data_IF_984061684560
#
_entry.id   IF_984061684560
#
_cell.length_a   1.000
_cell.length_b   1.000
_cell.length_c   1.000
_cell.angle_alpha   90.00
_cell.angle_beta   90.00
_cell.angle_gamma   90.00
#
_symmetry.space_group_name_H-M   'P 1'
#
loop_
_entity.id
_entity.type
_entity.pdbx_description
1 polymer ?
#
# COMPACT_ATOMS: atom_id res chain seq x y z
N UNK A 1 -21.12 -44.29 -4.88
CA UNK A 1 -21.13 -43.47 -5.58
C UNK A 1 -22.12 -42.90 -5.76
N UNK A 2 -23.29 -42.52 -4.85
CA UNK A 2 -24.52 -41.52 -5.16
C UNK A 2 -24.03 -39.66 -4.20
N UNK A 3 -23.34 -39.56 -4.07
CA UNK A 3 -22.94 -38.70 -2.69
C UNK A 3 -22.49 -37.39 -3.65
N UNK A 4 -21.90 -37.15 -4.17
CA UNK A 4 -20.79 -36.26 -5.33
C UNK A 4 -21.74 -36.03 -6.27
N UNK A 5 -22.60 -36.79 -6.75
CA UNK A 5 -23.76 -35.80 -7.69
C UNK A 5 -24.61 -34.55 -7.31
N UNK A 6 -25.12 -34.89 -6.47
CA UNK A 6 -26.04 -34.02 -5.72
C UNK A 6 -25.61 -32.48 -4.97
N UNK A 7 -24.43 -32.58 -4.72
CA UNK A 7 -23.41 -31.74 -4.40
C UNK A 7 -22.83 -30.31 -5.73
N UNK A 8 -22.74 -31.13 -6.77
CA UNK A 8 -22.21 -30.28 -8.14
C UNK A 8 -23.87 -29.77 -8.70
N UNK A 9 -24.48 -30.69 -8.47
CA UNK A 9 -25.71 -30.11 -9.08
C UNK A 9 -26.67 -28.85 -8.49
N UNK A 10 -26.56 -28.61 -6.86
CA UNK A 10 -26.59 -28.09 -6.41
C UNK A 10 -25.87 -26.78 -6.33
N UNK A 11 -24.87 -26.66 -6.82
CA UNK A 11 -23.70 -26.00 -7.13
C UNK A 11 -23.93 -24.67 -7.99
N UNK A 12 -24.21 -25.60 -9.21
CA UNK A 12 -24.55 -24.74 -10.43
C UNK A 12 -25.77 -24.17 -10.34
N UNK A 13 -26.80 -24.73 -9.51
CA UNK A 13 -27.90 -24.28 -9.64
C UNK A 13 -27.70 -22.80 -8.75
N UNK A 14 -27.66 -22.74 -7.61
CA UNK A 14 -27.07 -21.35 -6.35
C UNK A 14 -26.57 -20.39 -7.53
N UNK A 15 -25.49 -20.82 -8.18
CA UNK A 15 -24.73 -19.71 -9.05
C UNK A 15 -25.58 -19.62 -10.03
N UNK A 16 -26.14 -19.89 -10.71
CA UNK A 16 -27.25 -19.88 -11.79
C UNK A 16 -28.43 -19.10 -11.29
N UNK A 17 -29.09 -19.10 -10.34
CA UNK A 17 -29.57 -18.70 -9.26
C UNK A 17 -28.98 -16.55 -9.18
N UNK A 18 -27.73 -16.79 -8.41
CA UNK A 18 -27.15 -15.56 -8.40
C UNK A 18 -27.00 -14.79 -9.48
N UNK A 19 -26.14 -15.36 -10.98
CA UNK A 19 -26.41 -14.92 -11.97
C UNK A 19 -27.72 -13.81 -12.84
N UNK A 20 -28.82 -14.66 -12.37
CA UNK A 20 -29.98 -14.06 -12.90
C UNK A 20 -30.11 -12.68 -11.93
N UNK A 21 -29.86 -12.98 -10.38
CA UNK A 21 -30.03 -11.71 -9.72
C UNK A 21 -29.72 -10.31 -10.11
N UNK A 22 -27.99 -10.76 -10.38
CA UNK A 22 -26.71 -9.50 -10.91
C UNK A 22 -27.26 -9.37 -12.26
N UNK A 23 -27.75 -10.01 -13.08
CA UNK A 23 -28.88 -9.94 -14.80
C UNK A 23 -29.90 -8.17 -14.32
N UNK A 24 -30.39 -8.33 -13.11
CA UNK A 24 -31.83 -7.65 -12.88
C UNK A 24 -31.09 -5.98 -12.96
N UNK A 25 -29.85 -5.97 -12.61
CA UNK A 25 -29.00 -4.51 -12.40
C UNK A 25 -28.08 -4.13 -13.44
N UNK A 26 -28.08 -3.13 -14.17
CA UNK A 26 -27.38 -2.55 -15.33
C UNK A 26 -25.95 -2.70 -14.18
N UNK A 27 -25.28 -2.99 -14.89
CA UNK A 27 -23.94 -3.13 -15.06
C UNK A 27 -23.13 -1.48 -15.46
N UNK A 28 -22.70 -1.01 -13.99
CA UNK A 28 -22.26 0.33 -13.43
C UNK A 28 -21.09 0.77 -14.04
N UNK A 29 -21.08 1.50 -14.87
CA UNK A 29 -19.21 1.92 -15.59
C UNK A 29 -19.00 3.57 -14.50
N UNK A 30 -18.12 2.90 -13.35
CA UNK A 30 -16.94 3.72 -12.91
C UNK A 30 -17.79 4.36 -11.66
N UNK A 31 -16.88 4.49 -10.79
CA UNK A 31 -16.95 5.04 -9.28
C UNK A 31 -17.61 3.91 -8.11
N UNK A 32 -17.56 4.04 -7.07
CA UNK A 32 -18.00 3.59 -5.52
C UNK A 32 -19.37 3.32 -5.54
N UNK A 33 -19.55 1.91 -5.88
CA UNK A 33 -20.66 1.41 -6.43
C UNK A 33 -21.50 0.99 -4.72
N UNK A 34 -22.78 2.08 -4.45
CA UNK A 34 -23.63 1.84 -3.02
C UNK A 34 -24.73 0.73 -3.03
N UNK A 35 -24.23 0.24 -4.42
CA UNK A 35 -25.58 -1.04 -4.80
C UNK A 35 -24.36 -2.19 -4.35
N UNK A 36 -23.05 -2.21 -4.86
CA UNK A 36 -22.65 -3.47 -4.54
C UNK A 36 -22.73 -4.73 -3.27
N UNK A 37 -23.01 -4.13 -2.08
CA UNK A 37 -23.89 -4.48 -0.97
C UNK A 37 -25.12 -5.17 -1.18
N UNK A 38 -26.23 -5.10 -2.13
CA UNK A 38 -27.35 -5.46 -2.86
C UNK A 38 -26.84 -6.63 -3.70
N UNK A 39 -25.84 -6.61 -4.27
CA UNK A 39 -25.41 -7.16 -5.27
C UNK A 39 -25.15 -8.59 -4.61
N UNK A 40 -24.24 -8.46 -3.52
CA UNK A 40 -23.36 -9.39 -2.61
C UNK A 40 -24.06 -10.20 -1.78
N UNK A 41 -24.87 -9.79 -0.61
CA UNK A 41 -25.83 -10.51 -0.27
C UNK A 41 -27.26 -11.57 -0.62
N UNK A 42 -27.40 -11.78 -1.95
CA UNK A 42 -27.93 -12.80 -2.26
C UNK A 42 -27.05 -14.12 -2.68
N UNK A 43 -25.77 -13.74 -2.94
CA UNK A 43 -25.06 -14.89 -3.44
C UNK A 43 -24.79 -15.45 -1.75
N UNK A 44 -24.35 -14.55 -0.66
CA UNK A 44 -24.08 -15.15 0.34
C UNK A 44 -25.24 -15.67 0.78
N UNK A 45 -26.16 -15.53 0.88
CA UNK A 45 -27.53 -16.45 1.48
C UNK A 45 -27.68 -17.32 0.43
N UNK A 46 -27.58 -17.42 -0.64
CA UNK A 46 -26.94 -19.21 -1.46
C UNK A 46 -26.13 -19.86 -0.87
N UNK A 47 -25.44 -19.23 -0.37
CA UNK A 47 -24.18 -20.40 0.87
C UNK A 47 -23.07 -20.38 -0.52
N UNK A 48 -22.84 -19.28 -1.26
CA UNK A 48 -21.52 -19.39 -2.41
C UNK A 48 -20.75 -19.00 -1.47
N UNK A 49 -19.41 -19.40 -2.19
CA UNK A 49 -18.04 -18.54 -1.09
C UNK A 49 -17.54 -17.00 -1.96
N UNK A 50 -16.60 -16.61 -1.14
CA UNK A 50 -16.68 -15.28 -1.34
C UNK A 50 -15.99 -14.97 -2.56
N UNK A 51 -14.94 -16.39 -3.24
CA UNK A 51 -14.34 -16.49 -4.69
C UNK A 51 -15.31 -16.43 -5.56
N UNK A 52 -16.60 -17.20 -5.15
CA UNK A 52 -17.26 -17.83 -6.08
C UNK A 52 -18.18 -15.83 -6.72
N UNK A 53 -18.91 -15.48 -5.33
CA UNK A 53 -19.58 -14.36 -5.87
C UNK A 53 -18.48 -13.06 -6.73
N UNK A 54 -17.38 -13.15 -6.14
CA UNK A 54 -16.14 -12.46 -6.77
C UNK A 54 -16.21 -12.96 -8.28
N UNK A 55 -16.16 -13.85 -8.95
CA UNK A 55 -16.17 -13.77 -10.10
C UNK A 55 -17.08 -13.85 -11.11
N UNK A 56 -18.47 -13.83 -9.87
CA UNK A 56 -19.59 -13.45 -11.01
C UNK A 56 -20.13 -12.17 -10.95
N UNK A 57 -19.62 -11.43 -10.10
CA UNK A 57 -19.51 -10.12 -10.08
C UNK A 57 -18.33 -9.22 -10.64
N UNK A 58 -17.45 -9.80 -11.13
CA UNK A 58 -16.36 -9.63 -12.00
C UNK A 58 -17.01 -9.51 -13.23
N UNK A 59 -17.42 -10.96 -13.36
CA UNK A 59 -18.04 -11.24 -15.16
C UNK A 59 -19.25 -10.16 -15.18
N UNK A 60 -20.16 -10.35 -14.42
CA UNK A 60 -21.33 -9.47 -14.97
C UNK A 60 -21.11 -7.70 -15.05
N UNK A 61 -19.96 -7.27 -14.26
CA UNK A 61 -19.50 -5.86 -14.45
C UNK A 61 -19.06 -5.01 -15.94
N UNK A 62 -19.08 -6.00 -16.78
CA UNK A 62 -18.49 -5.69 -17.90
C UNK A 62 -16.85 -4.94 -17.95
N UNK A 63 -17.11 -4.19 -19.13
CA UNK A 63 -15.40 -3.48 -19.43
C UNK A 63 -15.85 -2.38 -19.30
N UNK A 64 -15.41 -1.49 -18.59
CA UNK A 64 -14.02 -2.05 -17.48
C UNK A 64 -14.72 -2.66 -16.50
N UNK A 65 -13.80 -3.50 -15.94
CA UNK A 65 -14.73 -4.19 -14.90
C UNK A 65 -14.58 -3.37 -13.27
N UNK A 66 -15.51 -3.94 -12.09
CA UNK A 66 -15.37 -3.40 -11.00
C UNK A 66 -14.10 -3.60 -10.49
N UNK A 67 -13.57 -2.95 -9.80
CA UNK A 67 -12.60 -2.48 -9.01
C UNK A 67 -12.57 -3.95 -8.01
N UNK A 68 -11.92 -4.97 -7.90
CA UNK A 68 -11.33 -6.07 -7.08
C UNK A 68 -11.35 -5.78 -5.90
N UNK A 69 -11.05 -4.65 -5.22
CA UNK A 69 -10.74 -4.00 -4.17
C UNK A 69 -12.33 -3.65 -3.16
N UNK A 70 -13.21 -3.13 -4.49
CA UNK A 70 -14.18 -2.50 -3.74
C UNK A 70 -15.23 -3.85 -3.86
N UNK A 71 -15.08 -4.54 -4.62
CA UNK A 71 -16.19 -6.43 -4.58
C UNK A 71 -15.30 -6.75 -3.01
N UNK A 72 -14.56 -6.77 -2.53
CA UNK A 72 -13.60 -7.39 -1.74
C UNK A 72 -14.23 -6.57 -0.19
N UNK A 73 -14.08 -5.51 0.01
CA UNK A 73 -14.25 -4.65 0.89
C UNK A 73 -15.90 -4.94 1.20
N UNK A 74 -16.37 -4.54 0.30
CA UNK A 74 -17.88 -5.24 -0.11
C UNK A 74 -18.41 -6.70 0.24
N UNK A 75 -17.92 -7.40 0.18
CA UNK A 75 -17.96 -8.84 0.61
C UNK A 75 -17.52 -8.86 2.33
N UNK A 76 -16.99 -8.52 2.48
CA UNK A 76 -16.12 -8.28 3.95
C UNK A 76 -17.41 -7.29 5.06
N UNK A 77 -17.80 -6.20 4.33
CA UNK A 77 -18.65 -5.39 5.00
C UNK A 77 -20.31 -6.19 4.84
N UNK A 78 -20.40 -7.35 3.99
CA UNK A 78 -21.87 -8.15 4.12
C UNK A 78 -21.51 -9.03 4.86
N UNK A 79 -20.34 -9.59 5.21
CA UNK A 79 -20.11 -10.58 6.07
C UNK A 79 -20.39 -9.92 7.47
N UNK A 80 -20.08 -9.02 7.71
CA UNK A 80 -20.04 -8.40 8.89
C UNK A 80 -21.54 -7.90 9.12
N UNK A 81 -22.34 -7.38 8.42
CA UNK A 81 -23.99 -7.59 8.48
C UNK A 81 -24.62 -8.64 8.88
N UNK A 82 -24.05 -9.71 8.56
CA UNK A 82 -25.02 -10.81 8.09
C UNK A 82 -24.61 -11.58 9.79
N UNK A 83 -23.99 -11.52 10.62
CA UNK A 83 -23.43 -12.10 11.46
C UNK A 83 -24.21 -11.25 12.58
N UNK A 84 -25.50 -10.09 12.33
CA UNK A 84 -25.73 -9.52 13.37
C UNK A 84 -25.58 -8.42 13.71
N UNK A 85 -24.19 -7.51 13.21
CA UNK A 85 -23.82 -5.85 13.29
C UNK A 85 -24.99 -5.45 12.60
N UNK A 86 -25.85 -5.08 12.63
CA UNK A 86 -26.83 -4.25 11.90
C UNK A 86 -26.16 -3.00 11.14
N UNK A 87 -26.29 -2.65 10.51
CA UNK A 87 -25.57 -1.30 9.82
C UNK A 87 -25.69 0.15 10.34
N UNK A 88 -26.20 -0.15 11.58
CA UNK A 88 -26.39 0.46 12.77
C UNK A 88 -25.01 0.75 14.38
N UNK A 89 -24.90 -0.72 14.15
CA UNK A 89 -23.72 -1.27 14.85
C UNK A 89 -22.45 -0.12 14.43
N UNK A 90 -22.41 0.34 14.29
CA UNK A 90 -21.33 1.58 13.97
C UNK A 90 -19.61 0.57 13.84
N UNK A 91 -19.43 0.42 12.69
CA UNK A 91 -17.86 0.40 12.56
C UNK A 91 -17.46 -0.04 13.91
N UNK A 92 -16.73 -0.62 14.75
CA UNK A 92 -15.93 -0.87 16.15
C UNK A 92 -15.10 0.57 16.32
N UNK A 93 -15.63 1.30 16.21
CA UNK A 93 -15.60 2.77 16.89
C UNK A 93 -14.87 2.79 17.87
N UNK A 94 -13.76 2.36 17.33
CA UNK A 94 -12.87 3.00 19.05
C UNK A 94 -13.38 4.42 19.36
N UNK A 95 -13.90 4.47 20.40
CA UNK A 95 -14.94 6.03 20.77
C UNK A 95 -13.87 7.21 20.15
N UNK A 96 -14.68 7.88 18.88
CA UNK A 96 -13.97 8.89 18.74
C UNK A 96 -13.28 9.58 19.34
N UNK A 97 -12.39 9.59 19.54
CA UNK A 97 -11.02 9.89 20.61
C UNK A 97 -11.80 12.03 20.29
N UNK A 98 -11.67 11.83 21.63
CA UNK A 98 -12.40 13.36 21.90
C UNK A 98 -12.16 14.46 21.30
N UNK A 99 -12.41 16.14 20.85
CA UNK A 99 -11.66 16.58 20.47
C UNK A 99 -10.05 16.93 20.46
N UNK A 100 -9.98 16.49 22.30
CA UNK A 100 -8.56 17.07 22.76
C UNK A 100 -7.68 15.53 22.44
N UNK A 101 -7.94 14.46 21.76
CA UNK A 101 -7.37 13.41 22.08
C UNK A 101 -6.09 13.61 21.05
N UNK A 102 -4.83 13.02 21.93
CA UNK A 102 -3.87 13.08 21.59
C UNK A 102 -3.64 11.78 20.33
N UNK A 103 -3.15 12.33 19.15
CA UNK A 103 -3.13 11.18 18.14
C UNK A 103 -1.66 10.55 17.94
N UNK A 104 -1.63 9.55 17.58
CA UNK A 104 -0.45 9.00 17.65
C UNK A 104 0.79 9.99 16.41
N UNK A 105 0.42 10.43 15.50
CA UNK A 105 1.09 11.53 14.36
C UNK A 105 1.30 12.65 15.77
N UNK A 106 0.76 13.15 16.41
CA UNK A 106 1.05 14.11 17.58
C UNK A 106 1.84 14.14 18.73
N UNK A 107 1.78 12.66 19.47
CA UNK A 107 2.86 11.71 20.16
C UNK A 107 3.59 11.90 19.94
N UNK A 108 4.32 11.22 18.36
CA UNK A 108 5.38 11.24 17.73
C UNK A 108 6.29 12.00 18.13
N UNK A 109 5.56 13.29 17.20
CA UNK A 109 6.14 14.90 17.14
C UNK A 109 6.60 15.38 18.34
N UNK A 110 5.48 15.36 19.58
CA UNK A 110 6.27 15.76 21.03
C UNK A 110 7.42 14.92 21.45
N UNK A 111 7.38 13.55 21.02
CA UNK A 111 8.62 12.44 21.64
C UNK A 111 10.09 13.09 21.06
N UNK A 112 9.87 13.78 19.90
CA UNK A 112 10.50 13.95 19.11
C UNK A 112 11.40 15.68 19.06
N UNK A 113 10.56 16.03 19.69
CA UNK A 113 10.68 17.55 19.73
C UNK A 113 12.04 18.18 19.63
N UNK A 114 12.32 19.07 19.11
CA UNK A 114 13.58 19.93 18.96
C UNK A 114 14.14 19.02 17.59
N UNK A 115 13.94 17.75 17.45
CA UNK A 115 14.74 17.25 16.61
C UNK A 115 15.00 18.04 15.25
N UNK A 116 16.24 18.09 14.05
CA UNK A 116 16.17 18.61 13.01
C UNK A 116 16.80 17.38 12.11
N UNK A 117 16.29 17.71 10.95
CA UNK A 117 16.51 16.50 10.02
C UNK A 117 18.13 15.76 10.12
N UNK A 118 18.86 16.23 10.68
CA UNK A 118 20.09 15.87 10.63
C UNK A 118 20.40 15.12 11.78
N UNK A 119 18.93 14.95 12.45
CA UNK A 119 19.43 14.38 13.57
C UNK A 119 18.82 12.78 13.34
N UNK A 120 18.47 12.93 12.36
CA UNK A 120 17.65 11.06 11.70
C UNK A 120 18.66 10.75 11.10
N UNK A 121 19.92 10.97 10.77
CA UNK A 121 21.42 10.63 9.72
C UNK A 121 22.20 10.12 11.18
N UNK A 122 21.89 10.69 12.30
CA UNK A 122 23.08 10.31 13.63
C UNK A 122 22.31 9.28 14.12
N UNK A 123 21.01 9.14 14.04
CA UNK A 123 20.08 8.09 14.78
C UNK A 123 20.23 6.55 13.85
N UNK A 124 21.17 6.32 12.27
CA UNK A 124 20.74 5.22 11.78
C UNK A 124 21.79 4.44 12.10
N UNK A 125 21.34 3.23 12.19
CA UNK A 125 22.42 2.14 12.47
C UNK A 125 22.98 1.39 11.61
N UNK A 126 23.33 1.83 10.53
CA UNK A 126 24.21 1.89 9.67
C UNK A 126 25.03 2.56 9.00
N UNK A 127 26.21 3.19 8.77
CA UNK A 127 26.81 4.38 8.52
C UNK A 127 26.58 5.04 6.85
N UNK A 128 25.70 5.75 6.39
CA UNK A 128 25.05 6.45 5.20
C UNK A 128 26.17 6.78 4.84
N UNK A 129 26.66 5.87 3.61
CA UNK A 129 27.76 7.39 2.05
C UNK A 129 27.34 8.61 2.26
N UNK A 130 28.66 9.48 1.44
CA UNK A 130 28.30 10.81 1.23
C UNK A 130 27.98 10.90 -0.10
N UNK A 131 28.59 9.91 -0.85
CA UNK A 131 28.19 9.90 -2.36
C UNK A 131 26.51 9.48 -2.97
N UNK A 132 26.00 9.86 -3.39
CA UNK A 132 24.63 9.33 -3.80
C UNK A 132 24.78 8.22 -4.47
N UNK A 133 25.23 7.34 -5.24
CA UNK A 133 25.39 6.23 -5.97
C UNK A 133 25.54 5.14 -4.60
N UNK A 134 26.65 5.34 -3.76
CA UNK A 134 26.57 4.37 -2.75
C UNK A 134 25.65 4.54 -1.88
N UNK A 135 24.92 5.41 -1.35
CA UNK A 135 23.49 5.39 -0.83
C UNK A 135 22.43 4.93 -1.46
N UNK A 136 22.94 4.83 -3.20
CA UNK A 136 21.35 4.22 -4.06
C UNK A 136 22.06 2.67 -3.62
N UNK A 137 22.78 2.28 -3.63
CA UNK A 137 23.66 0.76 -3.58
C UNK A 137 23.27 0.45 -1.95
N UNK A 138 23.80 0.97 -1.17
CA UNK A 138 23.59 0.65 0.22
C UNK A 138 21.87 0.72 0.62
N UNK A 139 21.28 1.10 0.00
CA UNK A 139 19.72 1.53 0.22
C UNK A 139 19.11 -0.02 -0.44
N UNK A 140 19.64 -0.59 -1.61
CA UNK A 140 18.89 -1.10 -2.30
C UNK A 140 19.46 -2.69 -1.81
N UNK A 141 20.62 -2.82 -1.71
CA UNK A 141 21.00 -4.28 -1.32
C UNK A 141 21.03 -4.63 0.43
N UNK A 142 20.71 -3.20 1.25
CA UNK A 142 19.81 -3.60 2.44
C UNK A 142 18.72 -4.21 2.71
N UNK A 143 17.82 -3.77 1.30
CA UNK A 143 16.07 -3.89 1.58
C UNK A 143 15.93 -5.03 0.72
N UNK A 144 16.66 -5.23 -0.27
CA UNK A 144 16.16 -6.53 -1.56
C UNK A 144 17.17 -7.39 -1.50
N UNK A 145 16.88 -8.31 -2.16
CA UNK A 145 17.16 -9.17 -2.72
C UNK A 145 17.83 -9.35 -3.63
N UNK A 146 19.52 -9.87 -4.09
CA UNK A 146 20.08 -9.57 -5.53
C UNK A 146 19.30 -9.99 -6.65
N UNK A 147 18.02 -10.97 -6.28
CA UNK A 147 17.61 -11.48 -7.59
C UNK A 147 16.09 -10.50 -7.86
N UNK A 148 15.56 -9.73 -6.89
CA UNK A 148 14.71 -9.28 -6.82
C UNK A 148 14.13 -8.42 -7.76
N UNK A 149 13.06 -8.11 -9.11
CA UNK A 149 12.93 -7.26 -9.82
C UNK A 149 12.13 -5.85 -9.08
N UNK A 150 13.32 -5.08 -9.58
CA UNK A 150 12.77 -3.42 -9.04
C UNK A 150 12.53 -2.79 -10.47
N UNK A 151 11.43 -1.58 -10.17
CA UNK A 151 11.19 -0.76 -11.02
C UNK A 151 12.04 0.68 -10.09
N UNK A 152 13.26 1.22 -11.10
CA UNK A 152 13.97 2.88 -11.27
C UNK A 152 13.57 3.28 -12.34
N UNK A 153 12.72 4.63 -11.79
CA UNK A 153 12.48 5.43 -13.69
C UNK A 153 12.07 6.59 -13.74
N UNK A 154 11.80 7.66 -14.23
CA UNK A 154 10.52 8.37 -14.10
C UNK A 154 9.14 8.46 -13.49
N UNK A 155 8.89 9.43 -13.21
CA UNK A 155 7.44 9.04 -12.64
C UNK A 155 6.48 8.45 -13.80
N UNK A 156 6.79 9.07 -14.84
CA UNK A 156 5.32 8.75 -16.51
C UNK A 156 6.12 7.42 -17.11
N UNK A 157 7.53 7.49 -16.58
CA UNK A 157 7.54 6.20 -17.56
C UNK A 157 6.85 4.63 -17.43
N UNK A 158 6.41 4.66 -18.38
CA UNK A 158 6.37 2.72 -18.19
C UNK A 158 7.21 1.79 -17.71
N UNK A 159 6.82 1.00 -16.95
CA UNK A 159 8.03 -0.28 -16.62
C UNK A 159 8.04 -1.07 -17.79
N UNK A 160 9.27 -1.55 -18.04
CA UNK A 160 9.96 -2.04 -18.99
C UNK A 160 11.19 -2.94 -18.76
N UNK A 161 10.95 -4.07 -18.59
CA UNK A 161 11.83 -5.35 -18.35
C UNK A 161 13.00 -5.14 -18.85
N UNK A 162 14.10 -5.34 -18.55
CA UNK A 162 15.70 -4.99 -19.23
C UNK A 162 15.93 -3.70 -19.08
N UNK A 163 15.31 -2.61 -19.23
CA UNK A 163 15.36 -0.84 -19.07
C UNK A 163 15.25 -0.46 -17.65
N UNK A 164 13.75 -0.59 -17.45
CA UNK A 164 13.44 -0.20 -15.93
C UNK A 164 12.92 -0.51 -14.90
N UNK A 165 12.71 -1.53 -15.06
CA UNK A 165 12.69 -3.21 -14.49
C UNK A 165 13.59 -3.74 -14.25
N UNK A 166 14.82 -4.03 -13.39
CA UNK A 166 15.80 -4.89 -13.42
C UNK A 166 16.30 -5.53 -11.97
N UNK A 167 16.85 -6.90 -12.14
CA UNK A 167 17.34 -7.13 -10.95
C UNK A 167 17.89 -6.33 -10.21
N UNK A 168 17.99 -6.23 -8.64
CA UNK A 168 18.72 -5.53 -7.42
C UNK A 168 20.24 -5.60 -8.21
N UNK A 169 20.72 -6.77 -8.14
CA UNK A 169 22.55 -6.78 -8.44
C UNK A 169 22.44 -5.96 -9.79
N UNK A 170 21.67 -5.57 -10.72
CA UNK A 170 22.11 -4.98 -12.20
C UNK A 170 22.11 -3.29 -11.39
N UNK A 171 20.89 -3.18 -10.57
CA UNK A 171 20.55 -1.81 -10.31
C UNK A 171 21.72 -1.46 -9.11
N UNK A 172 22.80 -2.24 -8.62
CA UNK A 172 23.59 -2.15 -8.14
C UNK A 172 25.11 -2.17 -8.47
N UNK A 173 24.93 -2.06 -9.75
CA UNK A 173 26.87 -1.66 -10.82
C UNK A 173 26.18 -0.84 -11.78
N UNK A 174 25.09 -0.44 -12.53
CA UNK A 174 24.71 0.65 -12.76
C UNK A 174 24.01 1.62 -12.64
N UNK A 175 24.13 2.95 -13.07
CA UNK A 175 23.51 4.28 -12.91
C UNK A 175 22.04 3.51 -12.56
N UNK A 176 21.16 4.59 -11.53
CA UNK A 176 19.95 4.29 -12.04
C UNK A 176 19.54 5.57 -13.00
N UNK A 177 18.41 4.59 -13.61
CA UNK A 177 17.52 5.42 -14.55
C UNK A 177 16.87 6.60 -14.66
N UNK A 178 16.55 6.80 -12.94
CA UNK A 178 15.38 7.84 -12.59
C UNK A 178 15.65 7.66 -11.02
N UNK A 179 14.59 8.49 -10.95
CA UNK A 179 14.73 9.53 -9.31
C UNK A 179 13.36 8.50 -8.34
N UNK A 180 12.68 8.00 -9.53
CA UNK A 180 11.41 6.95 -8.72
C UNK A 180 11.93 5.28 -8.48
N UNK A 181 11.13 4.66 -7.54
CA UNK A 181 11.33 3.42 -7.47
C UNK A 181 9.99 3.15 -6.98
N UNK A 182 9.28 2.07 -7.38
CA UNK A 182 8.66 1.05 -6.71
C UNK A 182 8.68 0.48 -5.46
N UNK A 183 8.28 0.61 -4.56
CA UNK A 183 9.03 -0.17 -3.15
C UNK A 183 8.76 -1.43 -2.90
N UNK A 184 7.86 -2.00 -3.68
CA UNK A 184 7.62 -3.55 -3.64
C UNK A 184 8.32 -4.05 -4.82
N UNK A 185 8.89 -5.30 -4.61
CA UNK A 185 9.37 -5.89 -5.76
C UNK A 185 8.07 -6.24 -7.04
N UNK A 186 8.47 -6.54 -8.11
CA UNK A 186 7.99 -6.55 -9.52
C UNK A 186 8.23 -7.76 -9.74
N UNK A 187 7.22 -9.00 -10.57
CA UNK A 187 7.35 -10.29 -11.24
C UNK A 187 8.37 -9.96 -12.09
N UNK A 188 8.61 -9.04 -12.98
CA UNK A 188 8.43 -8.66 -14.24
C UNK A 188 7.62 -9.12 -15.23
N UNK A 189 6.30 -9.48 -15.18
CA UNK A 189 5.36 -10.07 -15.82
C UNK A 189 4.79 -8.27 -16.52
N UNK A 190 3.60 -9.13 -16.98
CA UNK A 190 2.78 -8.25 -17.41
C UNK A 190 1.35 -8.21 -16.95
N UNK A 191 0.66 -7.11 -15.96
CA UNK A 191 -0.37 -7.47 -15.76
C UNK A 191 -1.07 -6.06 -16.02
N UNK A 192 -2.54 -5.47 -15.88
CA UNK A 192 -3.47 -4.84 -16.16
C UNK A 192 -3.73 -3.52 -15.19
N UNK A 193 -3.99 -2.85 -15.15
CA UNK A 193 -3.96 -1.68 -14.67
C UNK A 193 -5.24 -2.12 -14.39
N UNK A 194 -6.36 -1.00 -13.37
CA UNK A 194 -7.65 -0.93 -13.26
C UNK A 194 -8.45 0.05 -14.21
N UNK A 195 -7.92 0.67 -15.13
CA UNK A 195 -8.44 1.06 -16.28
C UNK A 195 -8.35 0.16 -17.67
N UNK A 196 -8.21 -1.53 -17.09
CA UNK A 196 -7.94 -2.62 -18.31
C UNK A 196 -6.42 -1.90 -19.17
N UNK A 197 -5.63 -0.78 -18.99
CA UNK A 197 -4.81 -1.08 -19.90
C UNK A 197 -3.27 -2.34 -19.08
N UNK A 198 -2.46 -2.68 -20.06
CA UNK A 198 -1.47 -3.37 -20.10
C UNK A 198 -0.33 -3.03 -19.40
N UNK A 199 0.69 -3.00 -18.44
CA UNK A 199 1.35 -2.43 -17.59
C UNK A 199 2.60 -3.46 -16.94
N UNK A 200 3.47 -3.13 -16.79
CA UNK A 200 4.70 -3.81 -15.72
C UNK A 200 4.71 -3.16 -14.31
N UNK A 201 3.87 -2.26 -13.85
CA UNK A 201 4.14 -1.88 -12.80
C UNK A 201 2.69 -1.31 -11.97
N UNK A 202 1.95 -2.08 -11.69
CA UNK A 202 0.64 -2.30 -11.54
C UNK A 202 0.04 -3.25 -10.26
N UNK A 203 -0.32 -3.06 -9.52
CA UNK A 203 -0.94 -4.00 -8.28
C UNK A 203 -1.07 -5.47 -8.46
N UNK A 204 -1.10 -5.80 -10.00
CA UNK A 204 -0.87 -7.23 -10.51
C UNK A 204 0.46 -7.73 -10.64
N UNK A 205 1.26 -6.85 -10.97
CA UNK A 205 2.78 -7.24 -11.05
C UNK A 205 3.73 -7.23 -9.77
N UNK A 206 3.36 -6.81 -8.61
CA UNK A 206 4.15 -6.90 -7.32
C UNK A 206 3.79 -8.71 -7.12
N UNK A 207 5.25 -8.83 -6.93
CA UNK A 207 6.07 -10.13 -6.40
C UNK A 207 5.58 -10.20 -4.98
N UNK A 208 5.79 -9.21 -4.29
CA UNK A 208 5.84 -9.73 -2.78
C UNK A 208 5.65 -8.20 -2.11
N UNK A 209 4.51 -8.29 -0.79
CA UNK A 209 3.91 -6.65 -0.64
C UNK A 209 4.40 -6.91 0.84
N UNK A 210 6.22 -6.63 0.89
CA UNK A 210 7.13 -6.30 2.35
C UNK A 210 7.00 -4.90 2.88
N UNK A 211 6.69 -3.63 1.81
CA UNK A 211 6.82 -2.39 2.27
C UNK A 211 5.77 -1.76 2.00
N UNK A 212 5.66 -0.99 3.41
CA UNK A 212 4.28 0.37 2.73
C UNK A 212 5.17 1.90 3.08
N UNK A 213 4.68 2.52 2.05
CA UNK A 213 5.50 4.01 2.07
C UNK A 213 4.71 4.98 3.22
N UNK A 214 5.16 5.71 4.19
CA UNK A 214 4.56 6.95 4.33
C UNK A 214 5.33 8.09 4.39
N UNK A 215 4.35 9.04 3.85
CA UNK A 215 4.80 10.34 3.60
C UNK A 215 3.79 11.46 3.80
N UNK A 216 4.01 12.40 4.43
CA UNK A 216 3.54 13.90 4.90
C UNK A 216 3.50 14.91 3.52
N UNK A 217 2.62 15.26 3.22
CA UNK A 217 2.65 16.48 1.77
C UNK A 217 2.10 18.17 2.61
N UNK A 218 1.66 18.01 3.60
CA UNK A 218 1.37 19.22 4.14
C UNK A 218 1.99 19.31 5.55
N UNK A 219 2.44 18.47 5.78
CA UNK A 219 3.53 18.89 6.93
C UNK A 219 4.72 19.47 7.21
N UNK A 220 5.02 20.21 7.87
CA UNK A 220 6.37 21.05 7.62
C UNK A 220 7.60 19.80 7.80
N UNK A 221 8.46 19.73 7.23
CA UNK A 221 9.51 19.29 7.18
C UNK A 221 10.60 19.28 8.93
N UNK A 222 9.99 19.84 9.24
CA UNK A 222 10.84 20.30 10.58
C UNK A 222 10.07 19.15 11.72
N UNK A 223 8.54 19.36 11.54
CA UNK A 223 7.75 18.41 12.32
C UNK A 223 7.85 17.01 11.54
N UNK A 224 8.16 16.87 10.34
CA UNK A 224 8.58 15.65 9.55
C UNK A 224 9.69 14.92 10.56
N UNK A 225 11.00 15.87 10.82
CA UNK A 225 12.03 15.15 11.53
C UNK A 225 11.59 14.49 12.95
N UNK A 226 10.76 15.77 13.67
CA UNK A 226 10.14 15.32 15.32
C UNK A 226 9.70 13.96 14.72
N UNK A 227 8.51 13.83 13.81
CA UNK A 227 7.64 12.19 13.87
C UNK A 227 8.84 11.26 13.65
N UNK A 228 9.46 11.29 13.46
CA UNK A 228 10.62 9.97 12.38
C UNK A 228 11.47 10.02 13.86
N UNK A 229 12.42 10.96 14.56
CA UNK A 229 12.79 10.86 15.21
C UNK A 229 12.20 10.37 16.82
N UNK A 230 10.44 10.65 17.12
CA UNK A 230 9.69 10.31 18.09
C UNK A 230 9.62 8.84 17.58
N UNK A 231 9.12 8.12 16.87
CA UNK A 231 9.16 6.92 15.81
C UNK A 231 10.73 5.31 16.47
N UNK A 232 11.55 6.56 15.81
CA UNK A 232 13.10 5.64 15.84
C UNK A 232 12.91 5.28 17.50
N UNK A 233 12.70 6.20 18.45
CA UNK A 233 13.02 6.73 19.80
C UNK A 233 12.01 5.46 20.55
N UNK A 234 10.83 5.91 20.01
CA UNK A 234 9.83 4.95 20.60
C UNK A 234 9.38 3.26 20.77
N UNK A 235 10.44 3.16 19.14
CA UNK A 235 10.31 1.86 18.70
C UNK A 235 8.81 1.62 17.85
N UNK A 236 8.31 2.56 17.80
CA UNK A 236 6.29 2.06 17.25
C UNK A 236 6.35 1.88 16.24
N UNK A 237 6.75 1.57 15.41
CA UNK A 237 6.68 1.09 13.95
C UNK A 237 7.88 0.50 13.56
N UNK A 238 7.55 -0.65 12.41
CA UNK A 238 8.81 -1.31 12.08
C UNK A 238 9.63 -0.94 10.93
N UNK A 239 10.13 0.37 11.02
CA UNK A 239 11.15 0.98 10.34
C UNK A 239 11.95 0.32 9.48
N UNK A 240 12.11 0.77 8.22
CA UNK A 240 13.52 0.12 7.30
C UNK A 240 14.27 0.86 7.00
N UNK A 241 13.56 2.28 6.18
CA UNK A 241 13.95 3.71 5.72
C UNK A 241 13.44 5.15 6.03
N UNK A 242 14.58 6.23 5.96
CA UNK A 242 13.79 7.36 5.63
C UNK A 242 15.04 7.84 4.47
N UNK A 243 14.00 8.47 3.24
CA UNK A 243 14.53 9.28 2.50
C UNK A 243 14.54 10.40 2.31
N UNK A 244 14.96 12.10 2.25
CA UNK A 244 14.45 12.91 2.69
C UNK A 244 14.56 13.32 0.17
N UNK A 245 13.01 13.77 -0.09
CA UNK A 245 12.93 13.90 -1.37
C UNK A 245 13.54 14.49 -1.90
N UNK A 246 14.36 15.60 -1.62
CA UNK A 246 15.12 16.92 -1.72
C UNK A 246 14.54 17.94 -2.27
N UNK A 247 13.66 17.69 -1.39
CA UNK A 247 12.31 19.10 -1.27
C UNK A 247 11.68 19.21 0.14
N UNK A 248 10.50 18.55 -0.02
CA UNK A 248 9.38 19.04 1.59
C UNK A 248 9.29 17.90 2.22
N UNK A 249 9.36 16.73 1.69
CA UNK A 249 9.11 15.38 2.51
C UNK A 249 10.15 14.74 2.54
N UNK A 250 9.77 13.66 3.96
CA UNK A 250 11.02 12.84 4.28
C UNK A 250 9.81 11.63 3.90
N UNK A 251 10.42 10.55 3.30
CA UNK A 251 9.85 9.06 2.76
C UNK A 251 9.87 8.28 3.90
N UNK A 252 8.96 7.35 4.40
CA UNK A 252 9.58 6.57 5.24
C UNK A 252 8.71 5.01 4.82
N UNK A 253 9.67 4.07 4.66
CA UNK A 253 9.43 2.54 4.31
C UNK A 253 9.30 1.91 5.31
N UNK A 254 8.21 1.67 6.16
CA UNK A 254 7.58 0.48 6.53
C UNK A 254 7.17 -1.31 6.68
N UNK A 255 8.33 -2.19 7.51
CA UNK A 255 7.47 -3.28 6.71
C UNK A 255 6.77 -3.86 7.17
N UNK A 256 5.73 -4.53 6.22
CA UNK A 256 4.80 -5.04 6.61
C UNK A 256 4.77 -6.61 6.32
N UNK A 257 5.27 -7.12 5.48
CA UNK A 257 5.46 -8.56 4.67
C UNK A 257 4.04 -9.21 5.06
N UNK A 258 3.22 -8.45 4.34
CA UNK A 258 1.86 -8.85 3.47
C UNK A 258 1.90 -10.68 2.64
N UNK A 259 1.44 -11.61 3.16
CA UNK A 259 1.87 -12.75 1.47
C UNK A 259 0.63 -12.66 0.68
N UNK A 260 -0.57 -12.14 1.35
CA UNK A 260 -1.65 -11.79 0.25
C UNK A 260 -2.05 -10.42 0.04
N UNK A 261 -3.11 -10.27 -1.13
CA UNK A 261 -3.47 -8.75 -1.45
C UNK A 261 -4.33 -8.57 -0.18
N UNK A 262 -5.36 -9.25 0.62
CA UNK A 262 -5.94 -8.90 1.88
C UNK A 262 -5.46 -8.68 2.77
N UNK A 263 -4.21 -9.46 3.16
CA UNK A 263 -2.99 -9.26 3.90
C UNK A 263 -2.89 -7.67 4.53
N UNK A 264 -2.06 -7.04 3.10
CA UNK A 264 -1.91 -6.22 3.05
C UNK A 264 -2.65 -4.95 3.03
N UNK A 265 -4.32 -5.24 2.49
CA UNK A 265 -4.88 -4.16 2.53
C UNK A 265 -5.48 -4.07 4.21
N UNK A 266 -5.79 -4.77 5.36
CA UNK A 266 -5.77 -5.03 6.27
C UNK A 266 -5.15 -4.26 7.25
N UNK A 267 -3.11 -4.91 6.92
CA UNK A 267 -1.89 -4.00 7.06
C UNK A 267 -2.03 -2.20 7.10
N UNK A 268 -2.52 -2.03 5.99
CA UNK A 268 -2.49 -1.28 5.65
C UNK A 268 -3.67 0.01 6.16
N UNK A 269 -5.14 -0.27 6.49
CA UNK A 269 -5.69 0.17 7.29
C UNK A 269 -5.17 0.12 8.43
N UNK A 270 -4.47 -0.86 9.34
CA UNK A 270 -3.94 -0.47 10.68
C UNK A 270 -2.83 0.77 10.39
N UNK A 271 -1.95 0.52 9.79
CA UNK A 271 -1.20 1.51 9.46
C UNK A 271 -1.84 3.05 9.48
N UNK A 272 -2.64 3.28 7.93
CA UNK A 272 -3.16 4.38 7.76
C UNK A 272 -4.28 5.47 9.25
N UNK A 273 -4.32 4.09 9.81
CA UNK A 273 -5.40 4.44 10.70
C UNK A 273 -4.84 5.24 11.87
N UNK A 274 -3.36 4.62 12.07
CA UNK A 274 -2.48 5.39 12.69
C UNK A 274 -1.85 6.66 12.55
N UNK A 275 -1.29 7.05 11.14
CA UNK A 275 -0.64 8.10 10.71
C UNK A 275 -1.45 8.75 9.81
N UNK A 276 -2.57 8.49 9.07
CA UNK A 276 -3.43 9.18 8.55
C UNK A 276 -4.87 9.66 9.61
N UNK A 277 -4.82 9.54 11.03
CA UNK A 277 -6.44 9.10 11.61
C UNK A 277 -7.05 10.67 11.81
N UNK A 278 -8.15 10.28 11.03
CA UNK A 278 -9.33 11.42 10.68
C UNK A 278 -9.19 12.94 11.41
N UNK A 279 -9.20 12.37 12.94
CA UNK A 279 -9.26 13.29 13.85
C UNK A 279 -7.81 14.07 14.11
N UNK A 280 -6.70 13.55 13.39
CA UNK A 280 -5.72 14.64 13.17
C UNK A 280 -5.74 15.82 12.58
N UNK A 281 -5.30 16.87 12.66
CA UNK A 281 -4.82 18.10 11.83
C UNK A 281 -4.41 17.59 10.81
N UNK A 282 -5.04 18.55 9.40
CA UNK A 282 -5.04 18.01 7.89
C UNK A 282 -3.50 17.62 7.69
N UNK A 283 -2.87 18.77 8.10
CA UNK A 283 -0.83 18.84 8.15
C UNK A 283 -0.64 17.41 8.79
N UNK A 284 -0.85 16.98 9.99
CA UNK A 284 -0.44 15.86 10.05
C UNK A 284 -0.78 14.52 10.30
N UNK A 285 -1.20 14.28 8.82
CA UNK A 285 -1.94 13.00 8.15
C UNK A 285 -1.24 12.69 7.04
N UNK A 286 -0.76 11.43 6.85
CA UNK A 286 -0.33 10.84 5.76
C UNK A 286 -0.89 11.17 4.59
N UNK A 287 -0.29 11.14 3.27
CA UNK A 287 -0.93 10.90 1.92
C UNK A 287 -1.49 9.38 2.18
N UNK A 288 -2.47 9.42 2.15
CA UNK A 288 -3.33 8.32 1.74
C UNK A 288 -3.57 7.01 0.55
N UNK A 289 -2.68 7.97 -0.78
CA UNK A 289 -2.09 7.27 -1.47
C UNK A 289 -1.29 6.29 -1.91
N UNK A 290 -0.65 6.26 -0.51
CA UNK A 290 0.66 5.71 -0.59
C UNK A 290 -0.08 4.17 0.20
N UNK A 291 -1.43 3.98 0.24
CA UNK A 291 -2.02 2.43 0.46
C UNK A 291 -1.71 1.54 -0.94
N UNK A 292 -1.37 1.91 -1.92
CA UNK A 292 -1.24 1.10 -3.21
C UNK A 292 0.51 0.45 -3.04
N UNK A 293 0.38 -0.55 -3.38
CA UNK A 293 1.62 -1.37 -2.99
C UNK A 293 2.66 -1.56 -4.14
N UNK A 294 2.07 -0.74 -5.32
CA UNK A 294 2.89 -0.01 -6.42
C UNK A 294 3.22 1.01 -6.46
N UNK A 295 2.99 2.02 -5.44
CA UNK A 295 3.63 3.41 -4.93
C UNK A 295 4.40 3.48 -5.35
N UNK A 296 5.19 4.85 -5.95
CA UNK A 296 6.01 5.35 -6.47
C UNK A 296 6.89 5.65 -5.11
N UNK A 297 7.88 5.24 -4.80
CA UNK A 297 8.77 6.87 -3.73
C UNK A 297 10.53 7.16 -4.61
N UNK A 298 10.61 8.02 -3.48
CA UNK A 298 11.97 8.66 -3.90
C UNK A 298 12.98 7.37 -3.67
N UNK A 299 13.88 7.62 -4.59
CA UNK A 299 15.08 6.62 -4.64
C UNK A 299 16.14 7.06 -4.02
N UNK A 300 16.60 6.77 -2.88
CA UNK A 300 17.77 7.24 -2.53
C UNK A 300 19.22 7.24 -2.86
N UNK A 301 19.64 8.78 -2.59
CA UNK A 301 20.86 8.58 -3.30
C UNK A 301 20.74 9.17 -5.19
N UNK A 302 19.50 9.50 -5.53
CA UNK A 302 19.11 10.04 -6.73
C UNK A 302 18.73 11.25 -6.33
N UNK A 303 19.12 12.25 -7.87
CA UNK A 303 19.02 13.58 -7.62
C UNK A 303 17.54 14.06 -8.41
N UNK A 304 16.77 14.75 -7.77
CA UNK A 304 15.54 15.20 -8.33
C UNK A 304 15.35 16.65 -8.89
N UNK A 305 15.10 15.26 -10.08
CA UNK A 305 14.77 16.49 -11.72
C UNK A 305 14.54 17.98 -11.51
N UNK A 306 13.53 18.26 -10.57
CA UNK A 306 12.47 19.60 -10.74
C UNK A 306 13.76 20.73 -9.65
N UNK A 307 14.75 20.51 -8.94
CA UNK A 307 15.48 21.02 -7.67
C UNK A 307 16.56 20.53 -8.21
N UNK A 308 17.09 19.60 -9.31
CA UNK A 308 18.74 19.60 -8.81
C UNK A 308 19.15 18.98 -7.24
N UNK A 309 18.44 18.60 -6.46
CA UNK A 309 18.97 18.27 -5.21
C UNK A 309 18.77 16.56 -4.64
N UNK A 310 19.86 16.21 -3.86
CA UNK A 310 20.02 14.73 -3.71
C UNK A 310 18.95 14.64 -2.45
N UNK A 311 18.67 13.41 -3.55
CA UNK A 311 17.46 12.54 -2.49
C UNK A 311 18.54 11.85 -1.52
N UNK A 312 18.25 12.30 -0.26
CA UNK A 312 19.00 12.17 0.35
C UNK A 312 18.47 10.89 2.07
N UNK A 313 19.41 9.57 1.24
CA UNK A 313 19.02 8.56 2.42
C UNK A 313 19.57 9.35 4.06
N UNK A 314 18.40 9.43 4.57
CA UNK A 314 18.59 9.93 6.02
C UNK A 314 18.49 8.90 7.52
N UNK A 315 18.47 7.79 7.13
CA UNK A 315 18.13 6.47 8.38
C UNK A 315 18.26 5.23 7.38
N UNK A 316 18.86 4.28 7.70
CA UNK A 316 18.50 2.76 7.23
C UNK A 316 18.86 1.74 8.16
N UNK A 317 18.08 1.04 8.36
CA UNK A 317 18.21 -0.62 8.74
C UNK A 317 17.88 -2.04 8.32
N UNK A 318 18.88 -2.59 8.81
CA UNK A 318 19.17 -4.21 7.55
C UNK A 318 17.78 -4.93 8.44
N UNK A 319 17.49 -4.83 9.47
CA UNK A 319 16.27 -5.00 10.54
C UNK A 319 15.17 -4.16 10.74
N UNK A 320 13.86 -4.55 10.98
CA UNK A 320 13.20 -3.91 11.07
C UNK A 320 12.92 -3.03 12.36
N UNK A 321 12.85 -1.87 13.34
CA UNK A 321 12.77 -1.52 14.06
C UNK A 321 11.56 -1.95 15.27
N UNK A 322 11.86 -2.28 16.01
CA UNK A 322 11.24 -2.74 17.47
C UNK A 322 10.70 -4.02 16.96
N UNK A 323 11.50 -4.89 16.59
CA UNK A 323 11.19 -6.40 15.96
C UNK A 323 12.45 -7.14 16.89
#
# INVERSE_FOLDING_TARGET
MLTQKTSTENFTEKLGQFKKHLAQFPSTQGGRNPQLLKLIRPGLKLGLTDDQIEDAILEWSGDPPLDLHEITHALETAHLTAEGFTANAAKPTRPPLGPNAETFVSKMIEVGADAKLDKLASLSPVQIPEAGADQTKLFLTTLYAPTENLFIGGQMEAGTPGTTIRPVMDWSTQSASGPFLIVNPLTGEQGMTQTGKPSYRCGQCIASRRYALVEFDAMPLEQQAQFWVGVISSLTLPLRSLVFSGGKSVHGIIQIDAQKPQEWHKEMDKLMYAVAHPNSPREHQADTACRNADRLTRLAGAIRPESGALQRLLWLSPKPLGI
#
